data_IF_706557369022
#
_entry.id   IF_706557369022
#
_cell.length_a   1.000
_cell.length_b   1.000
_cell.length_c   1.000
_cell.angle_alpha   90.00
_cell.angle_beta   90.00
_cell.angle_gamma   90.00
#
_symmetry.space_group_name_H-M   'P 1'
#
loop_
_entity.id
_entity.type
_entity.pdbx_description
1 polymer ?
#
# COMPACT_ATOMS: atom_id res chain seq x y z
N UNK A 1 -41.13 -32.28 -29.73
CA UNK A 1 -40.62 -31.10 -30.47
C UNK A 1 -40.71 -30.07 -29.74
N UNK A 2 -40.15 -29.52 -28.68
CA UNK A 2 -39.92 -28.26 -27.76
C UNK A 2 -38.35 -28.31 -26.95
N UNK A 3 -37.95 -27.38 -27.84
CA UNK A 3 -36.52 -26.57 -27.28
C UNK A 3 -36.46 -25.57 -26.26
N UNK A 4 -35.83 -25.62 -25.35
CA UNK A 4 -35.03 -24.05 -24.82
C UNK A 4 -33.48 -24.44 -24.03
N UNK A 5 -32.68 -23.82 -23.80
CA UNK A 5 -32.51 -22.13 -24.14
C UNK A 5 -30.84 -22.40 -23.76
N UNK A 6 -30.28 -22.08 -24.73
CA UNK A 6 -28.51 -22.13 -24.58
C UNK A 6 -28.41 -20.64 -23.50
N UNK A 7 -27.35 -21.62 -22.67
CA UNK A 7 -26.77 -20.33 -21.40
C UNK A 7 -25.24 -19.66 -22.05
N UNK A 8 -25.92 -18.64 -21.99
CA UNK A 8 -24.55 -17.26 -22.55
C UNK A 8 -23.92 -17.41 -21.20
N UNK A 9 -22.36 -18.10 -21.20
CA UNK A 9 -21.31 -17.84 -20.42
C UNK A 9 -20.92 -16.57 -20.91
N UNK A 10 -20.34 -15.59 -19.63
CA UNK A 10 -20.08 -14.03 -19.49
C UNK A 10 -18.57 -14.83 -19.29
N UNK A 11 -17.38 -15.34 -19.92
CA UNK A 11 -16.37 -14.96 -20.35
C UNK A 11 -15.55 -13.69 -20.15
N UNK A 12 -14.86 -13.61 -18.92
CA UNK A 12 -14.00 -12.20 -18.86
C UNK A 12 -12.80 -12.56 -20.26
N UNK A 13 -12.69 -11.75 -21.23
CA UNK A 13 -11.55 -11.99 -22.14
C UNK A 13 -10.31 -10.78 -21.38
N UNK A 14 -9.24 -11.31 -21.06
CA UNK A 14 -8.02 -10.49 -20.86
C UNK A 14 -7.58 -10.29 -22.20
N UNK A 15 -7.66 -9.27 -22.51
CA UNK A 15 -6.85 -8.45 -24.04
C UNK A 15 -5.64 -8.19 -23.59
N UNK A 16 -4.80 -8.97 -24.51
CA UNK A 16 -3.03 -8.71 -24.57
C UNK A 16 -2.91 -7.41 -25.56
N UNK A 17 -2.49 -6.61 -24.55
CA UNK A 17 -1.58 -5.83 -25.09
C UNK A 17 -0.03 -5.62 -25.96
N UNK A 18 -0.65 -5.91 -26.68
CA UNK A 18 0.88 -5.66 -27.58
C UNK A 18 0.74 -4.80 -28.60
N UNK A 19 0.98 -3.57 -28.46
CA UNK A 19 1.16 -1.84 -29.45
C UNK A 19 2.88 -1.83 -29.76
N UNK A 20 3.32 -2.01 -30.34
CA UNK A 20 4.35 -1.34 -30.92
C UNK A 20 4.43 -0.45 -31.74
N UNK A 21 5.23 0.50 -31.24
CA UNK A 21 5.14 2.08 -31.38
C UNK A 21 6.14 2.58 -32.24
N UNK A 22 6.58 2.51 -33.22
CA UNK A 22 7.30 2.30 -34.34
C UNK A 22 8.44 3.44 -34.22
N UNK A 23 9.80 3.82 -33.73
CA UNK A 23 10.39 4.55 -33.09
C UNK A 23 11.15 5.44 -34.72
N UNK A 24 10.85 6.12 -35.34
CA UNK A 24 11.13 6.65 -36.83
C UNK A 24 10.84 7.82 -37.02
N UNK A 25 9.81 8.51 -36.03
CA UNK A 25 9.22 9.78 -36.81
C UNK A 25 9.31 10.99 -35.51
N UNK A 26 10.47 11.06 -35.30
CA UNK A 26 10.51 12.09 -34.05
C UNK A 26 11.92 12.76 -33.99
N UNK A 27 12.98 12.58 -35.43
CA UNK A 27 14.18 13.52 -35.49
C UNK A 27 14.34 14.13 -37.61
N UNK A 28 13.31 14.75 -37.76
CA UNK A 28 13.44 16.19 -38.73
C UNK A 28 13.06 17.13 -38.67
N UNK A 29 12.33 17.80 -37.30
CA UNK A 29 11.30 18.90 -37.05
C UNK A 29 11.85 19.73 -36.28
N UNK A 30 12.69 19.75 -34.96
CA UNK A 30 13.58 20.36 -34.41
C UNK A 30 14.83 20.51 -34.70
N UNK A 31 15.59 21.44 -35.46
CA UNK A 31 16.87 22.30 -35.34
C UNK A 31 16.78 23.23 -36.56
N UNK A 32 16.09 24.19 -36.27
CA UNK A 32 16.91 25.85 -35.74
C UNK A 32 16.35 26.41 -35.55
N UNK A 33 15.40 25.75 -33.63
CA UNK A 33 15.79 27.37 -32.64
C UNK A 33 15.77 27.40 -31.60
N UNK A 34 17.46 27.61 -31.54
CA UNK A 34 18.33 28.01 -30.37
C UNK A 34 17.59 29.15 -29.44
N UNK A 35 17.13 29.92 -30.88
CA UNK A 35 16.57 31.35 -30.30
C UNK A 35 15.16 31.17 -29.32
N UNK A 36 14.12 30.40 -29.76
CA UNK A 36 12.76 29.79 -28.75
C UNK A 36 13.30 29.75 -27.85
N UNK A 37 14.42 28.44 -27.30
CA UNK A 37 14.70 28.24 -26.03
C UNK A 37 15.24 29.11 -25.49
N UNK A 38 16.36 30.43 -25.67
CA UNK A 38 16.45 31.72 -25.16
C UNK A 38 15.39 32.55 -24.66
N UNK A 39 14.15 32.54 -26.08
CA UNK A 39 13.40 33.81 -25.23
C UNK A 39 12.41 33.14 -24.24
N UNK A 40 12.04 31.75 -24.46
CA UNK A 40 11.48 30.83 -23.67
C UNK A 40 11.75 30.93 -21.90
N UNK A 41 13.03 30.88 -21.68
CA UNK A 41 14.14 30.96 -20.55
C UNK A 41 14.25 32.39 -20.14
N UNK A 42 14.32 33.42 -20.81
CA UNK A 42 14.20 35.12 -20.43
C UNK A 42 12.43 35.58 -20.18
N UNK A 43 11.93 34.77 -20.97
CA UNK A 43 10.20 35.15 -20.74
C UNK A 43 9.65 34.61 -19.17
N UNK A 44 10.40 33.14 -18.59
CA UNK A 44 10.10 32.31 -17.36
C UNK A 44 10.81 33.24 -16.21
N UNK A 45 12.27 33.43 -16.82
CA UNK A 45 12.84 34.51 -15.60
C UNK A 45 12.06 36.10 -15.07
N UNK A 46 11.77 36.47 -16.11
CA UNK A 46 10.76 37.98 -15.99
C UNK A 46 9.69 37.67 -15.11
N UNK A 47 9.33 36.82 -15.68
CA UNK A 47 7.75 36.21 -14.85
C UNK A 47 7.84 35.77 -13.15
N UNK A 48 9.15 35.15 -12.90
CA UNK A 48 9.14 34.51 -11.32
C UNK A 48 9.49 35.86 -10.42
N UNK A 49 10.36 36.77 -10.99
CA UNK A 49 10.72 38.06 -10.81
C UNK A 49 9.44 39.32 -10.65
N UNK A 50 8.94 39.13 -11.01
CA UNK A 50 7.06 39.76 -11.14
C UNK A 50 6.11 39.19 -9.91
N UNK A 51 6.40 38.44 -9.51
CA UNK A 51 5.70 37.22 -8.51
C UNK A 51 6.47 37.63 -6.95
N UNK A 52 7.62 37.43 -7.22
CA UNK A 52 8.66 37.78 -5.95
C UNK A 52 8.29 39.02 -5.17
N UNK A 53 8.13 40.51 -6.31
CA UNK A 53 8.14 41.86 -5.52
C UNK A 53 6.88 42.06 -5.52
N UNK A 54 4.98 41.02 -5.84
CA UNK A 54 4.00 41.53 -5.09
C UNK A 54 4.09 40.83 -3.45
N UNK A 55 4.97 40.57 -3.14
CA UNK A 55 4.81 39.33 -1.91
C UNK A 55 5.55 40.21 -0.69
N UNK A 56 5.23 41.85 -0.76
CA UNK A 56 5.83 42.72 -0.32
C UNK A 56 5.56 43.45 0.34
N UNK A 57 4.78 43.65 1.09
CA UNK A 57 3.60 44.03 2.02
C UNK A 57 2.27 43.42 2.67
N UNK A 58 2.55 42.82 3.69
CA UNK A 58 1.89 42.48 4.40
C UNK A 58 2.60 42.53 6.34
N UNK A 59 3.36 43.16 6.27
CA UNK A 59 3.36 42.79 8.02
C UNK A 59 2.56 44.33 8.99
N UNK A 60 1.86 43.54 9.52
CA UNK A 60 1.10 44.15 10.02
C UNK A 60 2.16 44.44 11.63
N UNK A 61 2.67 45.87 11.81
CA UNK A 61 3.23 46.64 13.43
C UNK A 61 1.73 46.32 13.69
N UNK A 62 1.48 45.83 14.87
CA UNK A 62 0.67 45.78 16.26
C UNK A 62 1.97 46.44 17.04
N UNK A 63 1.97 47.66 17.39
CA UNK A 63 2.61 48.65 18.31
C UNK A 63 1.78 48.31 20.14
N UNK A 64 2.17 47.27 20.46
CA UNK A 64 1.75 46.96 22.39
C UNK A 64 2.95 46.67 23.15
N UNK A 65 2.81 47.83 23.84
CA UNK A 65 4.19 47.65 24.80
C UNK A 65 3.90 46.83 26.27
N UNK A 66 4.09 45.61 26.45
CA UNK A 66 3.98 45.13 27.76
C UNK A 66 5.48 44.45 28.10
N UNK A 67 5.85 45.31 28.93
CA UNK A 67 7.21 44.42 29.95
C UNK A 67 6.05 43.68 30.65
N UNK A 68 6.25 42.50 30.48
CA UNK A 68 5.96 41.37 31.54
C UNK A 68 6.25 40.17 31.21
N UNK A 69 7.61 40.08 31.75
CA UNK A 69 8.29 38.59 32.21
C UNK A 69 7.48 37.51 32.10
N UNK A 70 7.55 36.57 31.46
CA UNK A 70 7.01 35.27 32.04
C UNK A 70 7.35 34.06 31.07
N UNK A 71 8.61 33.22 31.71
CA UNK A 71 8.97 32.35 31.03
C UNK A 71 8.01 31.23 30.26
N UNK A 72 7.90 31.73 28.92
CA UNK A 72 7.01 31.14 27.80
C UNK A 72 8.23 29.67 27.60
N UNK A 73 8.33 28.80 28.58
CA UNK A 73 9.15 27.67 28.47
C UNK A 73 8.47 26.69 27.14
N UNK A 74 8.78 26.82 25.80
CA UNK A 74 8.25 26.45 24.90
C UNK A 74 8.14 24.76 24.42
N UNK A 75 7.35 24.06 25.39
CA UNK A 75 7.17 23.17 25.74
C UNK A 75 7.10 21.94 24.20
N UNK A 76 8.05 21.80 23.39
CA UNK A 76 7.78 20.89 22.71
C UNK A 76 6.84 19.54 23.08
N UNK A 77 5.17 19.84 23.12
CA UNK A 77 4.72 19.13 23.27
C UNK A 77 4.81 17.91 22.44
N UNK A 78 5.77 16.78 22.25
CA UNK A 78 5.45 15.64 21.39
C UNK A 78 3.88 15.04 21.83
N UNK A 79 3.29 15.19 20.81
CA UNK A 79 1.97 14.58 20.81
C UNK A 79 2.34 13.31 21.00
N UNK A 80 2.47 12.36 22.16
CA UNK A 80 2.58 11.15 22.53
C UNK A 80 1.19 10.37 21.92
N UNK A 81 0.65 9.99 20.47
CA UNK A 81 -0.08 9.03 20.20
C UNK A 81 0.15 8.39 20.48
N UNK A 82 -0.79 7.26 21.90
CA UNK A 82 -1.10 6.30 22.12
C UNK A 82 -1.24 5.27 20.57
N UNK A 83 -0.23 4.72 20.33
CA UNK A 83 -0.44 3.44 19.01
C UNK A 83 -0.89 2.80 19.46
N UNK A 84 -2.10 2.07 18.89
CA UNK A 84 -2.60 0.97 19.57
C UNK A 84 -2.31 -0.29 18.23
N UNK A 85 -1.77 -1.30 19.33
CA UNK A 85 -1.07 -2.60 18.68
C UNK A 85 -1.65 -3.65 18.75
N UNK A 86 -3.09 -3.64 18.99
CA UNK A 86 -4.23 -4.76 19.33
C UNK A 86 -4.84 -4.82 18.16
N UNK A 87 -5.14 -5.47 17.36
CA UNK A 87 -6.01 -5.93 16.16
C UNK A 87 -7.25 -5.93 16.87
N UNK A 88 -8.39 -5.40 15.67
CA UNK A 88 -9.69 -5.34 16.06
C UNK A 88 -10.83 -6.60 16.90
N UNK A 89 -11.01 -6.33 17.49
CA UNK A 89 -11.52 -7.94 18.19
C UNK A 89 -13.22 -8.07 17.28
N UNK A 90 -13.53 -7.43 16.38
CA UNK A 90 -14.34 -7.81 15.59
C UNK A 90 -13.95 -8.65 14.26
N UNK A 91 -13.24 -8.65 14.13
CA UNK A 91 -12.73 -10.28 13.06
C UNK A 91 -11.68 -11.01 13.98
N UNK A 92 -12.38 -12.23 13.69
CA UNK A 92 -11.89 -13.78 14.36
C UNK A 92 -11.60 -14.75 13.46
N UNK A 93 -10.32 -15.09 13.29
CA UNK A 93 -9.97 -16.38 12.76
C UNK A 93 -10.41 -17.36 13.27
N UNK A 94 -11.09 -18.57 11.86
CA UNK A 94 -11.56 -19.75 12.73
C UNK A 94 -10.65 -20.86 12.11
N UNK A 95 -10.19 -20.66 10.96
CA UNK A 95 -8.92 -21.93 11.23
C UNK A 95 -7.97 -20.74 9.69
N UNK A 96 -6.67 -21.92 9.81
CA UNK A 96 -5.72 -21.37 8.58
C UNK A 96 -5.47 -22.86 7.81
N UNK A 97 -5.29 -22.80 6.62
CA UNK A 97 -4.68 -23.31 5.88
C UNK A 97 -3.27 -23.08 5.55
N UNK A 98 -2.64 -23.24 5.59
CA UNK A 98 -0.69 -23.12 5.67
C UNK A 98 -0.36 -23.60 4.46
N UNK A 99 0.41 -23.33 3.40
CA UNK A 99 1.55 -24.40 3.18
C UNK A 99 2.95 -22.80 2.96
N UNK A 100 3.60 -23.99 3.29
CA UNK A 100 5.46 -23.23 3.04
C UNK A 100 6.30 -24.42 2.54
N UNK A 101 6.95 -23.04 1.50
CA UNK A 101 7.83 -23.99 0.49
C UNK A 101 9.53 -23.35 0.92
N UNK A 102 10.07 -23.77 1.94
CA UNK A 102 11.36 -23.66 2.39
C UNK A 102 12.44 -24.18 0.85
N UNK A 103 13.70 -22.76 0.59
CA UNK A 103 14.55 -23.40 -0.10
C UNK A 103 15.89 -23.04 1.09
N UNK A 104 16.56 -23.84 1.10
CA UNK A 104 17.45 -24.31 2.49
C UNK A 104 18.81 -23.41 1.55
N UNK A 105 19.05 -23.95 0.07
CA UNK A 105 19.98 -23.26 -0.56
C UNK A 105 20.08 -21.38 -0.68
N UNK A 106 19.04 -21.24 -1.25
CA UNK A 106 18.75 -19.76 -0.72
C UNK A 106 18.48 -18.74 0.21
N UNK A 107 18.19 -19.59 1.07
CA UNK A 107 17.94 -19.41 2.51
C UNK A 107 16.50 -18.67 2.43
N UNK A 108 15.75 -18.97 1.80
CA UNK A 108 14.32 -17.76 1.62
C UNK A 108 13.47 -19.20 1.57
N UNK A 109 11.73 -18.62 1.70
CA UNK A 109 10.80 -19.55 1.58
C UNK A 109 10.13 -18.60 1.00
N UNK A 110 8.82 -19.72 0.20
CA UNK A 110 7.75 -18.67 -0.27
C UNK A 110 6.41 -19.56 0.35
N UNK A 111 5.23 -18.74 1.11
CA UNK A 111 4.29 -19.22 1.59
C UNK A 111 2.99 -18.94 0.68
N UNK A 112 1.72 -20.18 1.18
CA UNK A 112 0.57 -19.59 1.08
C UNK A 112 0.12 -19.73 2.06
N UNK A 113 -0.95 -18.93 2.89
CA UNK A 113 -1.98 -18.92 3.81
C UNK A 113 -3.54 -18.63 3.29
N UNK A 114 -4.41 -19.23 3.35
CA UNK A 114 -5.73 -18.93 3.24
C UNK A 114 -6.41 -18.99 4.77
N UNK A 115 -6.82 -17.98 5.41
CA UNK A 115 -7.31 -17.83 6.53
C UNK A 115 -8.70 -17.82 6.41
N UNK A 116 -9.61 -18.29 7.30
CA UNK A 116 -10.61 -18.74 7.31
C UNK A 116 -11.26 -17.60 8.52
N UNK A 117 -12.25 -17.01 7.95
CA UNK A 117 -12.06 -15.32 9.00
C UNK A 117 -13.56 -15.23 9.56
N UNK A 118 -14.24 -14.45 10.75
CA UNK A 118 -15.50 -14.11 11.03
C UNK A 118 -15.63 -12.69 11.21
N UNK A 119 -16.32 -12.05 10.94
CA UNK A 119 -16.76 -10.76 10.94
C UNK A 119 -17.49 -10.58 11.72
N UNK A 120 -17.45 -10.19 12.94
CA UNK A 120 -18.83 -9.94 14.03
C UNK A 120 -19.50 -8.61 13.93
N UNK A 121 -18.81 -7.88 13.28
CA UNK A 121 -19.44 -6.15 13.14
C UNK A 121 -19.38 -5.94 11.83
N UNK A 122 -20.30 -5.19 11.02
CA UNK A 122 -19.57 -4.22 10.04
C UNK A 122 -18.33 -3.77 10.01
N UNK A 123 -17.64 -3.85 8.93
CA UNK A 123 -16.11 -3.28 9.12
C UNK A 123 -15.46 -2.62 7.83
N UNK A 124 -15.17 -1.48 7.93
CA UNK A 124 -14.34 -0.85 6.60
C UNK A 124 -12.87 -1.33 5.60
N UNK A 125 -12.68 -2.58 7.06
CA UNK A 125 -10.81 -3.20 7.11
C UNK A 125 -10.43 -4.68 7.68
N UNK A 126 -9.98 -5.34 7.35
CA UNK A 126 -8.94 -6.56 8.04
C UNK A 126 -7.58 -6.26 7.93
N UNK A 127 -7.55 -6.33 9.33
CA UNK A 127 -5.98 -6.11 9.80
C UNK A 127 -5.21 -7.56 10.46
N UNK A 128 -4.46 -8.01 9.70
CA UNK A 128 -3.75 -9.23 10.27
C UNK A 128 -2.22 -8.79 10.48
N UNK A 129 -1.65 -9.49 11.15
CA UNK A 129 -0.19 -9.17 11.71
C UNK A 129 1.09 -9.56 10.71
N UNK A 130 1.72 -8.76 10.14
CA UNK A 130 2.71 -8.81 9.26
C UNK A 130 4.36 -8.54 9.69
N UNK A 131 4.95 -8.92 9.31
CA UNK A 131 6.98 -9.04 9.68
C UNK A 131 7.59 -9.40 9.39
N UNK A 132 8.55 -8.79 8.60
CA UNK A 132 9.67 -9.33 7.79
C UNK A 132 9.14 -10.16 6.60
N UNK A 133 8.08 -10.19 5.74
CA UNK A 133 7.54 -10.54 4.55
C UNK A 133 7.20 -9.98 3.37
N UNK A 134 7.42 -10.53 2.33
CA UNK A 134 6.66 -9.28 1.09
C UNK A 134 5.27 -10.27 0.85
N UNK A 135 4.71 -9.55 1.10
CA UNK A 135 3.30 -10.42 0.52
C UNK A 135 2.94 -9.80 -1.55
N UNK A 136 2.69 -10.81 -1.96
CA UNK A 136 2.78 -10.78 -3.30
C UNK A 136 1.76 -10.81 -3.96
N UNK A 137 0.87 -11.18 -3.28
CA UNK A 137 -0.75 -11.84 -4.02
C UNK A 137 -1.69 -12.01 -2.41
N UNK A 138 -2.70 -11.11 -2.82
CA UNK A 138 -4.17 -11.26 -1.71
C UNK A 138 -5.17 -11.46 -2.57
N UNK A 139 -6.19 -12.11 -1.96
CA UNK A 139 -7.65 -12.32 -2.38
C UNK A 139 -8.02 -12.57 -1.26
N UNK A 140 -9.75 -12.02 -1.14
CA UNK A 140 -10.89 -12.06 -0.77
C UNK A 140 -12.25 -12.31 -1.12
N UNK A 141 -13.00 -13.47 -0.33
CA UNK A 141 -14.03 -14.18 -0.62
C UNK A 141 -14.55 -14.48 0.38
N UNK A 142 -15.85 -14.11 0.04
CA UNK A 142 -16.91 -14.92 0.65
C UNK A 142 -17.05 -16.39 1.39
N UNK A 143 -18.08 -16.77 1.62
CA UNK A 143 -18.10 -18.52 2.55
C UNK A 143 -18.23 -19.37 0.74
N UNK A 144 -19.62 -18.67 -0.28
CA UNK A 144 -19.62 -19.09 -1.39
C UNK A 144 -18.49 -18.72 -2.39
N UNK A 145 -16.89 -18.40 -1.73
CA UNK A 145 -15.89 -18.29 -3.17
C UNK A 145 -16.72 -16.97 -4.03
N UNK A 146 -17.22 -16.18 -3.53
CA UNK A 146 -17.64 -14.86 -4.28
C UNK A 146 -16.53 -13.81 -4.32
N UNK A 147 -15.85 -13.49 -5.23
CA UNK A 147 -14.98 -12.03 -5.11
C UNK A 147 -15.38 -11.17 -3.98
N UNK A 148 -14.62 -10.41 -3.23
CA UNK A 148 -15.17 -9.26 -2.66
C UNK A 148 -14.09 -8.16 -3.12
N UNK A 149 -14.68 -7.02 -3.40
CA UNK A 149 -13.36 -6.42 -4.36
C UNK A 149 -12.44 -5.44 -3.13
N UNK A 150 -11.40 -5.96 -3.16
CA UNK A 150 -10.23 -5.00 -2.85
C UNK A 150 -10.27 -3.53 -2.92
N UNK A 151 -9.93 -2.44 -1.94
CA UNK A 151 -9.83 -1.46 -2.64
C UNK A 151 -8.13 -1.02 -2.56
N UNK A 152 -7.76 -1.07 -1.43
CA UNK A 152 -6.34 -0.71 -1.35
C UNK A 152 -5.64 -2.28 -0.26
N UNK A 153 -4.26 -1.77 -0.16
CA UNK A 153 -4.03 -2.82 1.14
C UNK A 153 -2.54 -2.28 1.08
N UNK A 154 -1.86 -2.00 2.56
CA UNK A 154 -1.07 -1.41 3.47
C UNK A 154 -0.21 -2.34 4.11
N UNK A 155 1.36 -1.89 4.44
CA UNK A 155 1.55 -2.69 5.22
C UNK A 155 2.08 -0.94 6.39
N UNK A 156 1.53 -1.71 7.40
CA UNK A 156 1.46 -0.34 8.77
C UNK A 156 3.08 -0.85 9.76
N UNK A 157 4.35 -0.43 8.90
CA UNK A 157 5.42 -1.31 9.57
C UNK A 157 5.40 -1.18 11.47
N UNK A 158 4.83 0.05 11.80
CA UNK A 158 5.38 0.49 13.00
C UNK A 158 4.28 -0.69 13.85
N UNK A 159 3.02 -1.16 13.41
CA UNK A 159 2.20 -1.99 14.03
C UNK A 159 2.55 -3.59 13.83
N UNK A 160 3.12 -3.59 12.81
CA UNK A 160 3.82 -5.13 12.44
C UNK A 160 2.11 -5.66 11.79
N UNK A 161 1.21 -4.64 11.02
CA UNK A 161 0.08 -4.94 10.45
C UNK A 161 0.05 -4.50 8.90
N UNK A 162 -0.26 -5.92 8.32
CA UNK A 162 -1.37 -5.78 7.14
C UNK A 162 -2.57 -5.49 6.61
N UNK A 163 -3.03 -4.62 6.14
CA UNK A 163 -3.97 -3.50 6.08
C UNK A 163 -4.85 -4.32 4.85
N UNK A 164 -6.16 -4.81 5.22
CA UNK A 164 -6.71 -4.69 3.65
C UNK A 164 -8.41 -3.99 3.57
N UNK A 165 -8.17 -2.89 2.64
CA UNK A 165 -9.30 -1.95 3.16
C UNK A 165 -10.41 -2.27 1.77
N UNK A 166 -11.34 -1.82 1.97
CA UNK A 166 -12.81 -2.48 1.22
C UNK A 166 -13.37 -1.10 0.74
N UNK A 167 -13.04 0.44 0.68
CA UNK A 167 -13.32 1.27 0.30
C UNK A 167 -14.50 1.83 1.07
N UNK A 168 -15.60 2.27 0.47
CA UNK A 168 -16.27 3.06 1.16
C UNK A 168 -17.81 2.21 1.56
N UNK A 169 -17.45 0.54 0.85
CA UNK A 169 -18.57 -0.18 1.38
C UNK A 169 -17.69 -1.15 2.30
N UNK A 170 -18.91 -1.01 3.30
CA UNK A 170 -18.55 -2.07 4.43
C UNK A 170 -18.96 -3.09 4.32
N UNK A 171 -18.03 -3.96 4.84
CA UNK A 171 -18.25 -5.58 4.53
C UNK A 171 -19.19 -5.88 5.93
N UNK A 172 -20.35 -6.86 5.21
CA UNK A 172 -20.75 -7.51 6.62
C UNK A 172 -20.45 -8.61 7.13
N UNK A 173 -21.18 -8.30 8.70
CA UNK A 173 -20.88 -9.46 9.44
C UNK A 173 -21.35 -11.14 8.56
N UNK A 174 -20.65 -12.03 8.82
CA UNK A 174 -20.20 -13.03 7.90
C UNK A 174 -18.92 -13.75 7.90
N UNK A 175 -18.96 -14.61 7.56
CA UNK A 175 -17.51 -15.49 6.68
C UNK A 175 -16.98 -15.53 5.90
N UNK A 176 -15.74 -15.44 5.50
CA UNK A 176 -14.69 -15.17 4.52
C UNK A 176 -13.43 -15.62 4.88
N UNK A 177 -12.84 -15.67 3.40
CA UNK A 177 -11.63 -16.15 2.82
C UNK A 177 -10.53 -15.31 2.92
N UNK A 178 -9.55 -14.83 3.48
CA UNK A 178 -8.43 -14.27 2.99
C UNK A 178 -7.10 -15.01 3.09
N UNK A 179 -6.76 -14.79 1.54
CA UNK A 179 -5.89 -15.82 0.97
C UNK A 179 -4.59 -14.76 0.32
N UNK A 180 -3.61 -15.03 1.16
CA UNK A 180 -2.43 -14.55 0.89
C UNK A 180 -1.00 -15.47 0.42
N UNK A 181 -0.66 -14.83 -0.73
CA UNK A 181 0.94 -16.11 -0.75
C UNK A 181 1.79 -14.17 -0.65
N UNK A 182 3.09 -15.15 0.04
CA UNK A 182 4.06 -14.39 0.72
C UNK A 182 5.25 -14.89 0.38
N UNK A 183 6.76 -13.99 0.53
CA UNK A 183 8.14 -14.41 0.21
C UNK A 183 8.74 -14.18 2.10
N UNK A 184 9.46 -14.51 2.31
CA UNK A 184 10.45 -14.35 3.70
C UNK A 184 12.15 -15.07 3.80
N UNK A 185 13.11 -14.70 4.37
CA UNK A 185 14.09 -15.13 4.56
C UNK A 185 13.89 -15.69 5.52
N UNK A 186 14.96 -17.34 5.48
CA UNK A 186 15.38 -18.04 6.44
C UNK A 186 16.52 -16.95 7.34
N UNK A 187 16.20 -16.38 8.21
CA UNK A 187 17.36 -15.77 8.52
C UNK A 187 18.22 -16.04 9.83
N UNK A 188 19.15 -16.27 9.97
CA UNK A 188 19.88 -16.83 11.19
C UNK A 188 19.78 -16.40 12.47
N UNK A 189 18.59 -15.46 12.61
CA UNK A 189 18.31 -15.34 14.07
C UNK A 189 17.94 -16.34 14.96
N UNK A 190 16.82 -16.14 15.80
CA UNK A 190 16.26 -17.69 16.50
C UNK A 190 14.50 -17.21 16.84
N UNK A 191 14.21 -16.25 15.78
CA UNK A 191 12.81 -15.95 15.90
C UNK A 191 12.26 -16.17 14.27
N UNK A 192 10.82 -16.26 15.06
CA UNK A 192 10.39 -17.04 13.47
C UNK A 192 10.58 -18.50 12.80
N UNK A 193 10.37 -18.10 11.57
CA UNK A 193 10.87 -19.62 10.66
C UNK A 193 12.38 -18.92 10.14
N UNK A 194 13.44 -20.02 10.62
CA UNK A 194 14.98 -19.39 10.55
C UNK A 194 15.58 -21.18 10.03
N UNK A 195 17.04 -20.82 9.90
CA UNK A 195 17.44 -21.79 9.59
C UNK A 195 18.37 -22.00 10.72
N UNK A 196 18.62 -23.51 10.91
CA UNK A 196 19.93 -24.25 11.60
C UNK A 196 20.52 -24.86 11.19
N UNK A 197 21.40 -25.17 11.79
CA UNK A 197 22.85 -26.24 11.15
C UNK A 197 23.19 -26.91 12.26
N UNK A 198 23.52 -27.77 12.33
CA UNK A 198 23.95 -29.43 13.21
C UNK A 198 25.21 -29.24 12.24
N UNK A 199 26.58 -29.55 13.24
CA UNK A 199 27.46 -30.65 12.67
C UNK A 199 27.67 -31.78 12.78
N UNK A 200 27.51 -32.42 11.68
CA UNK A 200 27.49 -34.23 11.64
C UNK A 200 28.76 -34.71 12.02
N UNK A 201 29.16 -35.48 13.46
CA UNK A 201 30.21 -36.02 13.36
C UNK A 201 30.87 -36.90 12.80
N UNK A 202 32.22 -36.34 12.63
CA UNK A 202 33.02 -37.17 11.52
C UNK A 202 33.50 -38.33 12.57
#
# INVERSE_FOLDING_TARGET
MLKPASQQARTCQFSTIENWVKPDIMMSWVCPHKVFVLLSLLSFSLFVSTIALSVKSTTCRVEGNILSTDISKKTKTKEDHVINYRLSRDVRPLNYTLMLWPDLERKSFKGHVTIRIRVLRPTTNIEVHVKNLSINYVDFNDDANRCVQINTTNIIPKREVYEVQFGHNEITEGVYKLTLNFTGKLDTGIVGFYQSKLRGGV
#
